data_IF_439450243478
#
_entry.id   IF_439450243478
#
_cell.length_a   1.000
_cell.length_b   1.000
_cell.length_c   1.000
_cell.angle_alpha   90.00
_cell.angle_beta   90.00
_cell.angle_gamma   90.00
#
_symmetry.space_group_name_H-M   'P 1'
#
loop_
_entity.id
_entity.type
_entity.pdbx_description
1 polymer ?
#
# COMPACT_ATOMS: atom_id res chain seq x y z
N UNK A 1 14.65 3.94 -24.90
CA UNK A 1 14.73 3.87 -23.78
C UNK A 1 13.43 3.09 -23.18
N UNK A 2 13.91 1.67 -22.44
CA UNK A 2 12.73 1.19 -21.66
C UNK A 2 12.14 2.24 -20.94
N UNK A 3 10.88 2.35 -20.68
CA UNK A 3 10.59 2.88 -19.65
C UNK A 3 10.79 2.71 -17.95
N UNK A 4 11.48 3.08 -17.28
CA UNK A 4 11.67 2.57 -16.00
C UNK A 4 10.28 2.04 -15.34
N UNK A 5 10.02 0.90 -15.15
CA UNK A 5 8.86 0.24 -14.39
C UNK A 5 9.16 -0.06 -13.40
N UNK A 6 8.96 1.28 -12.52
CA UNK A 6 8.89 1.33 -11.26
C UNK A 6 8.19 0.04 -10.53
N UNK A 7 8.05 -0.37 -9.77
CA UNK A 7 8.13 -1.66 -8.71
C UNK A 7 6.66 -1.02 -8.39
N UNK A 8 5.06 -2.34 -8.57
CA UNK A 8 4.03 -1.55 -8.14
C UNK A 8 3.59 -0.42 -6.90
N UNK A 9 4.48 -1.27 -5.77
CA UNK A 9 4.62 -0.60 -4.22
C UNK A 9 4.80 0.86 -4.47
N UNK A 10 6.42 0.64 -5.20
CA UNK A 10 6.59 2.39 -5.32
C UNK A 10 5.54 3.59 -6.31
N UNK A 11 5.04 2.93 -6.62
CA UNK A 11 3.92 3.21 -7.22
C UNK A 11 2.96 3.96 -6.60
N UNK A 12 2.91 3.60 -5.53
CA UNK A 12 1.82 3.47 -3.90
C UNK A 12 2.48 4.62 -3.43
N UNK A 13 3.63 4.61 -2.99
CA UNK A 13 4.40 5.34 -2.27
C UNK A 13 4.71 6.77 -2.88
N UNK A 14 4.96 6.73 -4.33
CA UNK A 14 4.80 7.90 -5.14
C UNK A 14 3.59 8.70 -4.63
N UNK A 15 2.17 7.99 -5.25
CA UNK A 15 0.70 8.81 -5.23
C UNK A 15 0.41 8.96 -3.22
N UNK A 16 1.23 8.65 -3.02
CA UNK A 16 1.21 8.85 -1.61
C UNK A 16 1.83 9.75 -0.56
N UNK A 17 2.97 10.35 -0.94
CA UNK A 17 3.71 11.36 -1.12
C UNK A 17 2.94 12.46 -2.23
N UNK A 18 2.66 12.44 -3.48
CA UNK A 18 1.62 13.68 -4.11
C UNK A 18 0.23 13.93 -3.40
N UNK A 19 -0.69 12.84 -2.28
CA UNK A 19 -1.06 13.16 -1.74
C UNK A 19 -0.94 14.19 -0.42
N UNK A 20 0.10 13.68 0.11
CA UNK A 20 0.36 14.63 1.68
C UNK A 20 1.20 15.56 1.17
N UNK A 21 1.53 16.27 -0.02
CA UNK A 21 2.27 17.68 -0.85
C UNK A 21 0.80 18.71 -1.04
N UNK A 22 -0.53 17.89 -1.97
CA UNK A 22 -1.50 17.96 -1.76
C UNK A 22 -2.32 18.51 -0.83
N UNK A 23 -1.97 18.06 0.53
CA UNK A 23 -2.81 18.73 1.78
C UNK A 23 -1.84 19.92 2.59
N UNK A 24 -0.96 19.70 1.91
CA UNK A 24 0.24 21.46 2.58
C UNK A 24 0.50 21.73 3.68
N UNK A 25 0.51 22.33 4.42
CA UNK A 25 0.38 22.46 5.90
C UNK A 25 -0.82 21.76 6.70
N UNK A 26 -1.74 21.32 6.51
CA UNK A 26 -2.87 20.82 6.58
C UNK A 26 -2.61 19.98 8.18
N UNK A 27 -3.00 20.07 9.40
CA UNK A 27 -3.13 19.37 10.60
C UNK A 27 -3.46 18.09 9.93
N UNK A 28 -2.74 16.82 10.43
CA UNK A 28 -2.80 15.61 10.20
C UNK A 28 -2.26 14.91 8.39
N UNK A 29 -1.74 15.90 7.94
CA UNK A 29 -1.80 15.65 6.58
C UNK A 29 -1.24 14.26 5.88
N UNK A 30 -0.50 13.81 6.82
CA UNK A 30 0.00 12.22 6.38
C UNK A 30 -1.12 11.47 6.59
N UNK A 31 -2.03 11.28 7.77
CA UNK A 31 -3.17 10.05 8.07
C UNK A 31 -4.22 10.69 6.93
N UNK A 32 -4.61 12.12 6.57
CA UNK A 32 -5.43 12.36 5.51
C UNK A 32 -5.25 11.34 4.24
N UNK A 33 -3.89 11.79 3.83
CA UNK A 33 -3.21 10.72 2.72
C UNK A 33 -3.70 9.25 2.79
N UNK A 34 -2.85 8.94 3.74
CA UNK A 34 -3.23 7.44 4.03
C UNK A 34 -4.61 6.72 4.22
N UNK A 35 -5.43 7.87 5.00
CA UNK A 35 -6.81 7.41 5.16
C UNK A 35 -7.29 7.91 3.77
N UNK A 36 -7.02 8.54 2.39
CA UNK A 36 -7.91 8.26 1.62
C UNK A 36 -7.41 7.29 0.72
N UNK A 37 -5.85 7.16 0.41
CA UNK A 37 -5.46 5.74 -0.07
C UNK A 37 -6.26 4.06 0.56
N UNK A 38 -6.43 3.56 1.54
CA UNK A 38 -7.10 3.00 2.46
C UNK A 38 -8.77 3.20 2.03
N UNK A 39 -9.27 4.23 1.85
CA UNK A 39 -10.79 4.22 1.67
C UNK A 39 -11.07 3.41 0.21
N UNK A 40 -10.15 3.87 -0.48
CA UNK A 40 -10.16 3.81 -2.73
C UNK A 40 -9.77 1.79 -1.78
N UNK A 41 -8.40 1.33 -1.16
CA UNK A 41 -8.34 -0.08 -1.15
C UNK A 41 -9.23 -0.82 -0.43
N UNK A 42 -9.97 -0.49 0.58
CA UNK A 42 -10.96 -0.69 1.27
C UNK A 42 -12.49 -1.25 0.35
N UNK A 43 -12.60 -0.45 -0.63
CA UNK A 43 -14.06 -0.26 -1.59
C UNK A 43 -13.11 -1.66 -2.61
N UNK A 44 -12.08 -1.86 -3.31
CA UNK A 44 -11.53 -2.76 -3.99
C UNK A 44 -11.27 -4.16 -3.35
N UNK A 45 -10.82 -3.89 -2.37
CA UNK A 45 -11.19 -5.32 -1.68
C UNK A 45 -12.37 -6.00 -1.05
N UNK A 46 -13.62 -5.18 -0.88
CA UNK A 46 -14.90 -5.57 -1.09
C UNK A 46 -15.81 -5.63 -2.43
N UNK A 47 -15.32 -5.11 -3.53
CA UNK A 47 -15.61 -5.51 -5.01
C UNK A 47 -15.22 -6.57 -5.27
N UNK A 48 -14.19 -6.93 -4.95
CA UNK A 48 -13.24 -8.26 -6.01
C UNK A 48 -13.02 -9.13 -4.84
N UNK A 49 -12.94 -8.89 -3.42
CA UNK A 49 -12.62 -9.93 -2.89
C UNK A 49 -13.66 -11.21 -1.85
N UNK A 50 -14.64 -11.13 -2.77
CA UNK A 50 -15.98 -12.05 -2.79
C UNK A 50 -16.15 -11.89 -1.46
N UNK A 51 -17.00 -13.26 -0.51
CA UNK A 51 -17.46 -13.20 0.42
C UNK A 51 -16.60 -12.78 1.76
N UNK A 52 -15.44 -13.23 1.53
CA UNK A 52 -14.49 -13.38 2.64
C UNK A 52 -13.29 -12.15 2.89
N UNK A 53 -13.61 -10.89 1.93
CA UNK A 53 -12.85 -10.23 1.86
C UNK A 53 -11.92 -9.32 2.93
N UNK A 54 -12.73 -9.66 3.94
CA UNK A 54 -11.90 -9.10 5.19
C UNK A 54 -10.84 -9.77 5.14
N UNK A 55 -10.26 -11.16 4.80
CA UNK A 55 -9.81 -11.99 5.81
C UNK A 55 -8.04 -11.48 5.40
N UNK A 56 -7.93 -10.88 3.83
CA UNK A 56 -6.42 -10.60 4.19
C UNK A 56 -6.19 -9.09 4.30
N UNK A 57 -7.12 -8.72 4.77
CA UNK A 57 -6.72 -7.05 5.45
C UNK A 57 -7.27 -7.17 7.34
N UNK A 58 -7.67 -8.13 7.73
CA UNK A 58 -7.05 -8.92 8.86
C UNK A 58 -6.07 -9.63 9.34
N UNK A 59 -5.41 -10.13 8.47
CA UNK A 59 -4.26 -10.62 8.52
C UNK A 59 -3.35 -9.75 8.79
N UNK A 60 -3.57 -8.87 7.18
CA UNK A 60 -2.20 -7.79 7.48
C UNK A 60 -2.31 -6.58 8.65
N UNK A 61 -3.50 -6.23 9.31
CA UNK A 61 -3.88 -5.45 10.46
C UNK A 61 -3.37 -6.41 11.75
N UNK A 62 -3.38 -7.68 11.72
CA UNK A 62 -3.02 -8.59 12.90
C UNK A 62 -1.49 -8.85 13.15
N UNK A 63 -0.45 -8.65 11.67
CA UNK A 63 0.90 -9.24 11.33
C UNK A 63 0.93 -7.15 11.88
N UNK A 64 0.45 -5.80 11.84
CA UNK A 64 1.23 -4.86 12.23
C UNK A 64 0.82 -4.35 13.80
N UNK A 65 0.21 -5.53 14.38
CA UNK A 65 -0.47 -5.39 15.76
C UNK A 65 0.51 -6.65 16.33
N UNK A 66 0.96 -7.38 16.06
CA UNK A 66 1.08 -8.69 16.58
C UNK A 66 3.09 -8.79 16.10
N UNK A 67 3.68 -8.08 15.10
CA UNK A 67 4.82 -8.19 15.13
C UNK A 67 5.15 -7.27 13.85
N UNK A 68 5.22 -5.75 14.32
CA UNK A 68 5.74 -4.95 13.56
C UNK A 68 6.84 -5.00 12.65
N UNK A 69 8.02 -5.86 12.96
CA UNK A 69 9.13 -5.60 12.42
C UNK A 69 9.20 -7.00 11.44
N UNK A 70 8.67 -8.16 11.38
CA UNK A 70 7.77 -8.71 10.69
C UNK A 70 7.35 -7.66 9.19
N UNK A 71 6.20 -7.28 9.81
CA UNK A 71 5.26 -5.97 8.57
C UNK A 71 6.45 -5.33 7.92
N UNK A 72 7.48 -4.47 8.34
CA UNK A 72 8.66 -3.46 7.65
C UNK A 72 9.66 -4.77 6.98
N UNK A 73 9.53 -5.39 7.19
CA UNK A 73 10.56 -6.63 6.16
C UNK A 73 9.57 -7.16 4.97
N UNK A 74 8.28 -7.13 5.17
CA UNK A 74 7.44 -7.37 4.10
C UNK A 74 7.27 -6.55 2.86
N UNK A 75 7.13 -5.03 3.66
CA UNK A 75 7.33 -3.99 2.86
C UNK A 75 8.19 -3.89 1.53
N UNK A 76 9.54 -3.81 2.92
CA UNK A 76 11.09 -4.06 2.27
C UNK A 76 10.97 -4.84 1.02
N UNK A 77 10.53 -6.53 1.15
CA UNK A 77 10.08 -7.06 0.07
C UNK A 77 9.53 -6.97 -1.25
N UNK A 78 7.98 -6.16 -0.88
CA UNK A 78 7.63 -5.57 -1.89
C UNK A 78 8.45 -4.71 -2.87
N UNK A 79 9.39 -3.70 -1.82
CA UNK A 79 9.96 -2.52 -2.60
C UNK A 79 11.39 -3.12 -3.51
N UNK A 80 11.58 -4.53 -3.31
CA UNK A 80 12.72 -5.26 -3.81
C UNK A 80 12.45 -6.04 -5.16
N UNK A 81 11.09 -6.87 -4.90
CA UNK A 81 10.90 -7.44 -6.34
C UNK A 81 10.57 -6.75 -7.32
N UNK A 82 11.44 -6.96 -8.74
CA UNK A 82 11.43 -6.15 -9.94
C UNK A 82 10.07 -6.40 -10.50
N UNK A 83 9.58 -5.92 -11.58
CA UNK A 83 8.29 -6.42 -12.71
C UNK A 83 8.66 -7.68 -13.28
N UNK A 84 10.32 -8.11 -13.29
CA UNK A 84 10.53 -9.32 -14.28
C UNK A 84 10.27 -10.71 -13.40
N UNK A 85 10.04 -10.38 -12.05
CA UNK A 85 9.74 -11.80 -11.08
C UNK A 85 8.33 -11.63 -11.13
N UNK A 86 7.41 -10.95 -11.12
CA UNK A 86 6.13 -10.69 -10.77
C UNK A 86 5.32 -11.62 -12.44
N UNK A 87 6.20 -11.93 -13.35
CA UNK A 87 5.01 -12.52 -14.97
C UNK A 87 6.57 -13.80 -15.09
N UNK A 88 7.04 -14.59 -13.78
CA UNK A 88 7.26 -15.84 -13.42
C UNK A 88 6.81 -17.15 -13.04
#
# INVERSE_FOLDING_TARGET
MPKDVQPPIERVEALYAELVQHYGEGDQRELRAAAKILLVALAKFQEHGGPDWTTLLDEYVDILKRDPKHFQRMLESNRATTPDELLA
#
